data_IF_677222191761
#
_entry.id   IF_677222191761
#
_cell.length_a   1.000
_cell.length_b   1.000
_cell.length_c   1.000
_cell.angle_alpha   90.00
_cell.angle_beta   90.00
_cell.angle_gamma   90.00
#
_symmetry.space_group_name_H-M   'P 1'
#
loop_
_entity.id
_entity.type
_entity.pdbx_description
1 polymer ?
#
# COMPACT_ATOMS: atom_id res chain seq x y z
N UNK A 1 78.14 -10.17 -10.51
CA UNK A 1 76.58 -8.88 -10.00
C UNK A 1 75.91 -8.48 -11.41
N UNK A 2 74.37 -8.75 -10.73
CA UNK A 2 73.01 -8.19 -11.07
C UNK A 2 72.53 -9.39 -11.78
N UNK A 3 71.44 -10.21 -10.88
CA UNK A 3 69.86 -9.79 -9.96
C UNK A 3 69.03 -10.27 -10.92
N UNK A 4 68.70 -11.12 -9.97
CA UNK A 4 67.36 -12.14 -10.49
C UNK A 4 66.14 -11.05 -10.86
N UNK A 5 65.12 -10.83 -11.55
CA UNK A 5 63.50 -10.89 -11.55
C UNK A 5 62.49 -12.01 -12.34
N UNK A 6 61.94 -12.33 -10.46
CA UNK A 6 61.37 -13.20 -10.82
C UNK A 6 59.94 -13.04 -11.40
N UNK A 7 59.08 -13.96 -12.49
CA UNK A 7 57.95 -13.63 -12.99
C UNK A 7 57.12 -13.77 -12.17
N UNK A 8 56.22 -12.46 -11.72
CA UNK A 8 55.07 -12.84 -10.27
C UNK A 8 53.77 -12.92 -11.18
N UNK A 9 53.16 -14.01 -11.74
CA UNK A 9 52.04 -14.32 -12.03
C UNK A 9 50.94 -13.65 -11.17
N UNK A 10 50.18 -12.40 -11.54
CA UNK A 10 48.74 -12.12 -10.45
C UNK A 10 47.76 -12.90 -11.30
N UNK A 11 47.35 -13.90 -10.78
CA UNK A 11 46.50 -14.35 -11.06
C UNK A 11 45.17 -13.94 -9.95
N UNK A 12 44.33 -12.54 -10.92
CA UNK A 12 43.49 -12.13 -9.72
C UNK A 12 41.94 -13.05 -9.66
N UNK A 13 42.10 -13.71 -9.05
CA UNK A 13 40.66 -14.33 -8.23
C UNK A 13 39.63 -13.46 -7.70
N UNK A 14 38.94 -12.99 -8.93
CA UNK A 14 37.32 -12.15 -9.45
C UNK A 14 36.77 -13.58 -7.96
N UNK A 15 36.31 -13.29 -7.20
CA UNK A 15 35.43 -13.71 -6.03
C UNK A 15 33.93 -12.96 -6.50
N UNK A 16 33.16 -13.96 -7.11
CA UNK A 16 32.26 -13.39 -7.67
C UNK A 16 31.32 -13.61 -6.23
N UNK A 17 30.81 -12.12 -5.56
CA UNK A 17 29.79 -12.06 -4.78
C UNK A 17 28.39 -13.02 -5.58
N UNK A 18 28.15 -13.55 -4.22
CA UNK A 18 26.33 -13.86 -4.94
C UNK A 18 25.43 -12.66 -4.39
N UNK A 19 25.31 -12.16 -5.70
CA UNK A 19 24.56 -11.35 -5.77
C UNK A 19 22.85 -12.23 -5.04
N UNK A 20 22.31 -11.74 -3.73
CA UNK A 20 21.23 -11.95 -3.43
C UNK A 20 20.30 -11.70 -4.19
N UNK A 21 19.58 -12.68 -5.72
CA UNK A 21 18.55 -11.78 -6.13
C UNK A 21 17.13 -12.05 -4.93
N UNK A 22 16.76 -10.71 -5.31
CA UNK A 22 15.31 -10.98 -4.42
C UNK A 22 14.64 -11.40 -4.86
N UNK A 23 14.12 -12.49 -4.14
CA UNK A 23 12.93 -13.55 -4.33
C UNK A 23 11.62 -12.70 -5.24
N UNK A 24 11.14 -13.11 -6.59
CA UNK A 24 10.26 -12.41 -6.78
C UNK A 24 8.61 -13.00 -6.14
N UNK A 25 8.29 -11.52 -5.33
CA UNK A 25 6.78 -11.22 -4.98
C UNK A 25 6.79 -12.20 -3.82
N UNK A 26 7.22 -11.61 -2.56
CA UNK A 26 6.94 -12.27 -1.37
C UNK A 26 5.61 -11.45 -0.45
N UNK A 27 4.89 -10.19 -1.67
CA UNK A 27 3.90 -9.79 -1.06
C UNK A 27 2.73 -10.28 -2.27
N UNK A 28 1.85 -10.62 -1.40
CA UNK A 28 0.59 -10.59 -1.73
C UNK A 28 -0.22 -9.54 -1.12
N UNK A 29 -1.34 -9.43 -2.29
CA UNK A 29 -2.53 -8.44 -1.65
C UNK A 29 -4.00 -9.19 -2.43
N UNK A 30 -5.05 -9.26 -1.30
CA UNK A 30 -5.47 -9.66 -1.27
C UNK A 30 -7.14 -9.36 -1.08
N UNK A 31 -8.27 -9.09 -2.02
CA UNK A 31 -9.36 -8.20 -1.43
C UNK A 31 -9.24 -6.87 -1.80
N UNK A 32 -8.58 -6.03 -2.81
CA UNK A 32 -8.23 -4.59 -2.98
C UNK A 32 -9.73 -4.17 -3.54
N UNK A 33 -10.81 -3.23 -2.74
CA UNK A 33 -11.44 -2.60 -2.77
C UNK A 33 -11.25 -1.43 -2.66
N UNK A 34 -12.29 -0.10 -2.71
CA UNK A 34 -12.79 0.99 -2.93
C UNK A 34 -14.18 1.64 -2.55
N UNK A 35 -14.41 2.25 -1.80
CA UNK A 35 -15.74 2.98 -1.24
C UNK A 35 -15.85 3.59 -2.44
N UNK A 36 -17.48 3.66 -2.82
CA UNK A 36 -18.09 4.57 -4.30
C UNK A 36 -18.03 5.60 -3.50
N UNK A 37 -17.89 7.04 -4.45
CA UNK A 37 -17.77 8.22 -4.28
C UNK A 37 -18.98 9.17 -4.91
N UNK A 38 -19.78 10.12 -4.22
CA UNK A 38 -20.15 10.65 -4.40
C UNK A 38 -20.04 11.68 -5.46
N UNK A 39 -20.64 12.17 -6.74
CA UNK A 39 -20.12 13.13 -7.65
C UNK A 39 -19.60 14.56 -6.66
N UNK A 40 -19.50 15.12 -6.32
CA UNK A 40 -19.32 15.96 -5.19
C UNK A 40 -18.19 16.10 -4.04
N UNK A 41 -17.70 14.38 -4.15
CA UNK A 41 -16.52 14.02 -3.24
C UNK A 41 -15.35 14.13 -3.98
N UNK A 42 -14.10 15.06 -3.89
CA UNK A 42 -12.82 14.85 -5.08
C UNK A 42 -12.03 13.76 -4.22
N UNK A 43 -12.54 12.93 -2.99
CA UNK A 43 -11.06 12.26 -2.52
C UNK A 43 -11.74 10.81 -1.92
N UNK A 44 -10.78 9.43 -2.03
CA UNK A 44 -11.80 8.31 -1.93
C UNK A 44 -10.48 7.66 -1.24
N UNK A 45 -10.97 6.43 -0.46
CA UNK A 45 -10.22 5.71 -0.40
C UNK A 45 -10.53 4.06 -0.50
N UNK A 46 -8.88 3.75 -0.82
CA UNK A 46 -9.14 2.09 -1.15
C UNK A 46 -8.21 0.90 -0.01
N UNK A 47 -8.65 0.04 0.20
CA UNK A 47 -8.82 -0.94 0.72
C UNK A 47 -8.05 -2.03 0.39
N UNK A 48 -7.50 -3.02 1.70
CA UNK A 48 -6.95 -4.31 1.04
C UNK A 48 -6.23 -4.95 1.68
N UNK A 49 -5.94 -6.55 1.83
CA UNK A 49 -5.37 -7.11 2.66
C UNK A 49 -3.54 -7.10 2.21
N UNK A 50 -2.81 -6.99 3.08
CA UNK A 50 -0.95 -7.10 2.48
C UNK A 50 -0.80 -8.27 2.95
N UNK A 51 -0.02 -9.50 2.49
CA UNK A 51 0.43 -10.46 3.27
C UNK A 51 2.10 -10.68 2.95
N UNK A 52 2.48 -10.78 3.87
CA UNK A 52 4.32 -10.75 3.51
C UNK A 52 4.77 -12.33 3.24
N UNK A 53 4.58 -12.86 2.27
CA UNK A 53 5.05 -14.29 2.70
C UNK A 53 6.60 -14.67 2.22
N UNK A 54 7.42 -13.75 2.84
CA UNK A 54 8.71 -13.91 2.76
C UNK A 54 9.41 -14.05 4.10
N UNK A 55 10.88 -14.08 4.07
CA UNK A 55 11.69 -13.91 5.45
C UNK A 55 12.19 -12.82 6.12
N UNK A 56 12.17 -11.89 5.07
CA UNK A 56 12.19 -10.62 5.99
C UNK A 56 11.04 -9.57 5.46
N UNK A 57 10.68 -8.38 5.95
CA UNK A 57 9.99 -7.35 6.22
C UNK A 57 10.01 -6.94 5.12
N UNK A 58 9.11 -6.36 4.46
CA UNK A 58 8.34 -5.55 3.41
C UNK A 58 8.05 -4.09 4.00
N UNK A 59 8.12 -2.90 3.14
CA UNK A 59 7.31 -1.63 3.24
C UNK A 59 6.11 -1.17 2.13
N UNK A 60 5.32 -0.98 2.05
CA UNK A 60 4.30 -0.26 0.96
C UNK A 60 4.77 1.24 1.12
N UNK A 61 5.59 1.75 0.56
CA UNK A 61 6.32 3.03 0.07
C UNK A 61 5.16 4.04 -0.76
N UNK A 62 4.45 3.50 -1.82
CA UNK A 62 3.83 4.78 -2.48
C UNK A 62 2.86 4.16 -3.39
N UNK A 63 1.77 4.52 -3.90
CA UNK A 63 0.77 4.44 -4.92
C UNK A 63 0.83 5.15 -6.17
N UNK A 64 0.00 4.76 -6.95
CA UNK A 64 -0.24 5.49 -8.18
C UNK A 64 -1.36 4.97 -8.99
N UNK A 65 -1.99 5.79 -9.64
CA UNK A 65 -3.14 5.36 -10.27
C UNK A 65 -4.03 6.53 -11.60
N UNK A 66 -4.58 6.24 -11.99
CA UNK A 66 -4.59 6.83 -13.15
C UNK A 66 -6.13 7.64 -12.54
N UNK A 67 -7.46 7.30 -11.75
CA UNK A 67 -8.57 7.88 -11.21
C UNK A 67 -8.10 9.14 -10.50
N UNK A 68 -6.97 8.91 -9.86
CA UNK A 68 -7.03 10.18 -8.69
C UNK A 68 -5.35 11.29 -9.13
N UNK A 69 -5.62 12.25 -8.58
CA UNK A 69 -4.28 13.40 -9.00
C UNK A 69 -2.85 12.78 -7.86
N UNK A 70 -3.45 12.28 -6.86
CA UNK A 70 -1.84 11.85 -5.94
C UNK A 70 -3.02 10.79 -4.65
N UNK A 71 -1.82 9.80 -4.29
CA UNK A 71 -1.82 8.50 -3.62
C UNK A 71 -1.20 8.67 -2.61
N UNK A 72 -1.82 8.96 -1.70
CA UNK A 72 -1.07 9.18 0.07
C UNK A 72 -1.54 7.54 1.05
N UNK A 73 -0.53 7.31 1.23
CA UNK A 73 -0.76 5.93 2.73
C UNK A 73 -1.32 6.84 3.68
N UNK A 74 -2.05 6.42 4.42
CA UNK A 74 -2.82 7.03 5.45
C UNK A 74 -3.06 5.91 6.26
N UNK A 75 -3.01 6.47 8.38
CA UNK A 75 -3.40 5.86 9.36
C UNK A 75 -4.58 6.84 9.70
N UNK A 76 -4.92 5.87 10.57
CA UNK A 76 -6.05 6.28 11.74
C UNK A 76 -5.20 6.36 13.26
N UNK A 77 -4.97 7.52 13.68
CA UNK A 77 -4.77 7.54 15.35
C UNK A 77 -5.77 8.31 16.08
N UNK A 78 -5.86 7.61 17.25
CA UNK A 78 -6.62 8.25 18.33
C UNK A 78 -5.87 9.03 19.04
N UNK A 79 -5.93 10.32 19.21
CA UNK A 79 -5.06 11.44 19.71
C UNK A 79 -6.09 12.12 20.94
N UNK A 80 -6.41 12.03 22.30
CA UNK A 80 -6.89 12.89 22.11
C UNK A 80 -9.04 12.35 22.40
N UNK A 81 -8.70 10.88 22.54
CA UNK A 81 -10.22 10.53 21.87
C UNK A 81 -10.86 11.35 20.56
N UNK A 82 -10.09 11.70 19.76
CA UNK A 82 -10.70 12.42 18.35
C UNK A 82 -9.81 11.40 17.87
N UNK A 83 -10.50 10.56 16.83
CA UNK A 83 -9.46 9.92 15.52
C UNK A 83 -9.45 10.73 14.11
N UNK A 84 -7.83 10.71 14.34
CA UNK A 84 -7.61 11.69 13.15
C UNK A 84 -6.91 10.72 11.85
N UNK A 85 -7.26 11.25 10.72
CA UNK A 85 -5.95 10.75 9.49
C UNK A 85 -4.83 11.35 9.29
N UNK A 86 -4.29 10.44 9.62
CA UNK A 86 -3.10 10.67 9.16
C UNK A 86 -2.17 10.07 7.91
N UNK A 87 -1.35 11.04 6.84
CA UNK A 87 -0.29 10.46 5.69
C UNK A 87 0.65 9.98 7.15
N UNK A 88 1.04 8.78 6.32
CA UNK A 88 2.15 8.10 6.79
C UNK A 88 3.40 8.30 6.01
N UNK A 89 4.67 7.62 5.73
CA UNK A 89 5.73 7.55 5.36
C UNK A 89 5.72 6.39 4.30
N UNK A 90 5.36 5.38 5.06
CA UNK A 90 4.88 3.79 4.71
C UNK A 90 4.29 3.13 5.62
N UNK A 91 4.24 2.04 5.42
CA UNK A 91 3.09 0.93 5.50
C UNK A 91 4.26 -0.40 5.61
N UNK A 92 4.57 -0.83 7.26
CA UNK A 92 5.45 -2.01 7.01
C UNK A 92 4.20 -3.22 6.90
N UNK A 93 4.90 -4.77 7.04
CA UNK A 93 4.69 -5.56 6.58
C UNK A 93 5.87 -6.77 7.31
N UNK A 94 5.52 -7.36 8.30
CA UNK A 94 6.25 -7.50 8.97
C UNK A 94 6.56 -9.11 8.41
N UNK A 95 7.43 -10.28 8.09
CA UNK A 95 7.72 -11.07 7.84
C UNK A 95 6.41 -12.37 8.29
N UNK A 96 6.16 -13.06 7.51
CA UNK A 96 5.07 -14.16 7.57
C UNK A 96 3.91 -13.45 8.65
N UNK A 97 3.34 -12.34 8.27
CA UNK A 97 2.66 -11.68 8.52
C UNK A 97 1.36 -11.04 7.51
N UNK A 98 -0.01 -10.13 7.96
CA UNK A 98 -1.04 -10.20 7.60
C UNK A 98 -0.52 -8.70 8.02
N UNK A 99 -0.92 -7.44 7.24
CA UNK A 99 -1.65 -6.21 7.69
C UNK A 99 -2.62 -5.76 7.16
N UNK A 100 -3.72 -5.50 7.75
CA UNK A 100 -5.06 -5.01 7.20
C UNK A 100 -5.18 -3.83 6.93
N UNK A 101 -5.62 -2.76 5.63
CA UNK A 101 -5.83 -1.53 5.20
C UNK A 101 -7.36 -1.54 5.30
N UNK A 102 -7.91 -1.23 6.16
CA UNK A 102 -9.49 -1.09 6.29
C UNK A 102 -9.81 0.37 6.86
N UNK A 103 -11.03 0.62 6.65
CA UNK A 103 -11.86 1.45 7.26
C UNK A 103 -11.70 1.91 8.92
N UNK A 104 -11.03 3.10 9.01
CA UNK A 104 -10.72 3.37 10.60
C UNK A 104 -9.49 2.72 10.87
N UNK A 105 -8.68 2.56 9.78
CA UNK A 105 -7.40 1.88 10.28
C UNK A 105 -6.22 2.14 9.24
N UNK A 106 -5.10 1.84 8.79
CA UNK A 106 -4.61 2.20 7.65
C UNK A 106 -5.11 1.94 5.87
N UNK A 107 -5.05 2.91 5.21
CA UNK A 107 -5.59 2.69 4.00
C UNK A 107 -5.02 3.95 3.16
N UNK A 108 -4.90 3.47 1.78
CA UNK A 108 -4.21 4.46 0.19
C UNK A 108 -5.43 5.44 0.26
N UNK A 109 -5.06 6.83 0.58
CA UNK A 109 -6.35 8.01 0.06
C UNK A 109 -5.90 8.33 -0.99
N UNK A 110 -7.03 8.43 -1.53
CA UNK A 110 -6.94 8.86 -2.91
C UNK A 110 -7.23 10.26 -3.12
N UNK A 111 -6.77 11.23 -3.58
CA UNK A 111 -7.10 12.75 -3.48
C UNK A 111 -6.95 13.06 -5.10
N UNK A 112 -7.92 13.95 -5.43
CA UNK A 112 -8.31 14.76 -6.53
C UNK A 112 -8.86 13.41 -7.42
N UNK A 113 -9.77 12.85 -7.11
CA UNK A 113 -10.84 11.92 -8.01
C UNK A 113 -10.93 13.03 -9.11
N UNK A 114 -10.28 12.75 -9.98
CA UNK A 114 -10.77 12.71 -11.78
C UNK A 114 -12.15 12.52 -12.48
N UNK A 115 -12.90 11.24 -11.61
CA UNK A 115 -14.27 11.16 -12.13
C UNK A 115 -14.82 10.02 -10.74
N UNK A 116 -16.01 10.38 -10.80
CA UNK A 116 -16.65 9.47 -9.24
C UNK A 116 -16.24 8.10 -9.56
N UNK A 117 -16.16 7.68 -8.10
CA UNK A 117 -15.68 5.84 -8.12
C UNK A 117 -16.81 5.24 -7.70
N UNK A 118 -17.56 4.85 -9.35
CA UNK A 118 -18.85 3.77 -9.34
C UNK A 118 -18.95 2.41 -9.01
N UNK A 119 -19.76 1.73 -8.11
CA UNK A 119 -19.90 0.64 -7.62
C UNK A 119 -19.63 -0.47 -8.85
N UNK A 120 -19.26 -1.20 -9.05
CA UNK A 120 -19.18 -2.57 -9.64
C UNK A 120 -17.99 -2.29 -10.70
N UNK A 121 -17.37 -1.32 -10.95
CA UNK A 121 -16.16 -1.06 -11.73
C UNK A 121 -14.79 -1.43 -11.34
N UNK A 122 -14.43 -1.37 -11.43
CA UNK A 122 -12.97 -1.71 -11.31
C UNK A 122 -12.16 -0.47 -12.01
N UNK A 123 -11.15 -0.18 -11.09
CA UNK A 123 -9.59 0.49 -11.56
C UNK A 123 -8.15 -0.26 -11.20
N UNK A 124 -7.35 0.13 -12.11
CA UNK A 124 -5.75 -0.37 -11.93
C UNK A 124 -5.38 0.61 -10.67
N UNK A 125 -4.44 0.32 -9.35
CA UNK A 125 -4.24 0.79 -8.61
C UNK A 125 -2.33 -0.01 -8.81
N UNK A 126 -1.50 1.10 -8.84
CA UNK A 126 -0.09 0.34 -8.53
C UNK A 126 0.55 0.69 -7.52
N UNK A 127 0.76 -0.38 -6.64
CA UNK A 127 1.64 -0.10 -5.64
C UNK A 127 3.21 -0.75 -5.24
N UNK A 128 3.80 0.67 -4.80
CA UNK A 128 5.34 0.54 -5.07
C UNK A 128 6.08 0.00 -3.64
N UNK A 129 6.77 -1.48 -3.24
CA UNK A 129 7.04 -1.58 -2.09
C UNK A 129 8.65 -1.75 -2.32
N UNK A 130 9.18 -1.35 -0.85
CA UNK A 130 10.70 -1.50 -0.86
C UNK A 130 11.69 -2.44 -1.47
N UNK A 131 11.17 -3.80 -1.18
CA UNK A 131 11.83 -5.04 -1.73
C UNK A 131 11.16 -5.95 -2.68
N UNK A 132 9.77 -6.26 -3.05
CA UNK A 132 8.91 -6.79 -3.90
C UNK A 132 8.81 -6.08 -5.03
N UNK A 133 9.30 -4.35 -5.12
CA UNK A 133 9.29 -4.10 -5.82
C UNK A 133 7.40 -3.46 -6.57
N UNK A 134 7.12 -3.25 -7.63
CA UNK A 134 5.70 -2.69 -8.45
C UNK A 134 5.01 -3.82 -8.34
N UNK A 135 3.91 -3.64 -7.82
CA UNK A 135 3.18 -4.67 -8.04
C UNK A 135 1.40 -3.71 -8.16
N UNK A 136 1.05 -4.16 -9.32
CA UNK A 136 -0.56 -3.80 -10.43
C UNK A 136 -1.52 -4.25 -10.01
N UNK A 137 -2.76 -4.05 -9.07
CA UNK A 137 -3.84 -4.57 -8.74
C UNK A 137 -4.90 -3.72 -9.03
N UNK A 138 -6.20 -4.86 -9.67
CA UNK A 138 -7.35 -3.97 -9.70
C UNK A 138 -7.96 -4.45 -8.25
N UNK A 139 -8.70 -2.29 -8.13
CA UNK A 139 -9.33 -2.42 -6.91
C UNK A 139 -11.07 -2.50 -7.71
N UNK A 140 -11.54 -3.24 -6.88
CA UNK A 140 -13.44 -3.08 -6.72
C UNK A 140 -13.91 -2.33 -5.84
N UNK A 141 -14.73 -0.89 -6.47
CA UNK A 141 -15.87 -0.19 -6.22
C UNK A 141 -16.63 -0.62 -5.46
N UNK A 142 -16.95 -1.00 -4.26
CA UNK A 142 -18.30 -1.67 -3.37
C UNK A 142 -19.06 -0.04 -3.07
N UNK A 143 -20.14 -0.55 -3.16
CA UNK A 143 -21.23 0.43 -2.84
C UNK A 143 -20.96 1.46 -1.41
N UNK A 144 -21.41 2.42 -1.12
CA UNK A 144 -21.42 3.56 0.33
C UNK A 144 -21.46 2.96 1.00
N UNK A 145 -22.34 1.73 1.87
CA UNK A 145 -22.42 0.98 2.79
C UNK A 145 -21.03 0.50 3.11
N UNK A 146 -19.90 -0.08 2.01
CA UNK A 146 -19.01 -0.70 2.22
C UNK A 146 -18.16 -0.38 3.64
N UNK A 147 -17.75 -1.58 4.18
CA UNK A 147 -16.93 -1.43 5.63
C UNK A 147 -17.82 -0.34 6.64
N UNK A 148 -18.76 0.02 6.66
CA UNK A 148 -19.27 0.15 7.99
C UNK A 148 -19.80 0.07 8.83
N UNK A 149 -19.35 -0.51 10.35
CA UNK A 149 -19.65 -1.47 11.07
C UNK A 149 -21.28 -1.20 11.51
N UNK A 150 -22.25 -2.66 11.45
CA UNK A 150 -23.22 -2.36 11.75
C UNK A 150 -23.50 -1.54 13.02
N UNK A 151 -24.20 -0.11 12.92
CA UNK A 151 -24.42 0.47 14.56
C UNK A 151 -24.23 1.98 14.33
N UNK A 152 -23.58 3.00 13.36
CA UNK A 152 -23.17 4.03 13.69
C UNK A 152 -24.62 5.24 12.98
N UNK A 153 -25.73 4.35 12.71
CA UNK A 153 -27.00 5.24 12.81
C UNK A 153 -27.33 6.49 13.58
N UNK A 154 -27.16 7.40 13.02
CA UNK A 154 -27.35 8.28 13.67
C UNK A 154 -28.69 8.79 13.81
N UNK A 155 -29.41 8.40 14.69
CA UNK A 155 -30.65 9.09 14.57
C UNK A 155 -31.32 10.25 14.48
N UNK A 156 -31.79 10.85 13.93
CA UNK A 156 -32.11 11.98 13.33
C UNK A 156 -33.70 12.17 14.46
N UNK A 157 -33.25 12.50 15.88
CA UNK A 157 -34.45 12.99 16.20
C UNK A 157 -35.10 14.04 15.80
N UNK A 158 -35.99 14.27 14.86
CA UNK A 158 -36.92 15.15 14.95
C UNK A 158 -37.71 15.52 15.89
N UNK A 159 -37.49 16.61 16.35
CA UNK A 159 -38.57 17.27 17.08
C UNK A 159 -39.41 17.82 16.77
N UNK A 160 -40.59 17.67 16.24
CA UNK A 160 -41.94 18.42 15.89
C UNK A 160 -42.79 18.95 17.05
N UNK A 161 -42.86 20.54 17.31
CA UNK A 161 -43.81 21.32 17.65
C UNK A 161 -45.13 21.42 16.65
#
# INVERSE_FOLDING_TARGET
>A
MKIMTRLFLIFCLILGMPVLAAEPGTIQITGPWARESPPAVTNGAAYMMLTNTGPAADRLLEGSSEVAETIELHTHLMENHVAKMRKVEMIEVAPGQSTMLQPGGFHIMLIGLKQPLTAGQTFPLTLRFENAGTILVQVMVRGKDAGTAPGSGHAHHHHSD
#
